data_IF_299668557714
#
_entry.id   IF_299668557714
#
_cell.length_a   1.000
_cell.length_b   1.000
_cell.length_c   1.000
_cell.angle_alpha   90.00
_cell.angle_beta   90.00
_cell.angle_gamma   90.00
#
_symmetry.space_group_name_H-M   'P 1'
#
loop_
_entity.id
_entity.type
_entity.pdbx_description
1 polymer ?
#
# COMPACT_ATOMS: atom_id res chain seq x y z
N UNK A 1 -11.21 7.23 -20.92
CA UNK A 1 -11.12 5.61 -20.75
C UNK A 1 -10.31 6.43 -19.11
N UNK A 2 -11.29 5.63 -18.00
CA UNK A 2 -10.43 5.94 -16.43
C UNK A 2 -9.02 5.08 -16.85
N UNK A 3 -8.19 6.43 -15.92
CA UNK A 3 -6.78 5.74 -15.60
C UNK A 3 -6.72 6.04 -13.88
N UNK A 4 -6.63 5.36 -13.17
CA UNK A 4 -6.92 5.18 -11.41
C UNK A 4 -5.29 4.71 -11.19
N UNK A 5 -5.03 5.60 -10.09
CA UNK A 5 -4.02 5.58 -8.93
C UNK A 5 -4.42 6.38 -7.58
N UNK A 6 -2.92 6.37 -6.95
CA UNK A 6 -2.99 6.58 -6.03
C UNK A 6 -2.80 8.34 -5.75
N UNK A 7 -2.72 8.84 -4.36
CA UNK A 7 -2.38 10.32 -4.27
C UNK A 7 -1.10 10.25 -3.84
N UNK A 8 -0.24 8.94 -3.61
CA UNK A 8 1.12 9.37 -3.23
C UNK A 8 1.73 9.72 -4.02
N UNK A 9 2.94 10.49 -3.86
CA UNK A 9 3.93 11.24 -4.12
C UNK A 9 4.55 10.46 -5.67
N UNK A 10 4.48 9.46 -5.12
CA UNK A 10 5.20 8.18 -6.53
C UNK A 10 4.31 8.34 -7.55
N UNK A 11 2.88 8.25 -7.41
CA UNK A 11 1.79 8.11 -8.42
C UNK A 11 1.67 9.43 -9.12
N UNK A 12 1.36 10.60 -8.18
CA UNK A 12 1.29 12.00 -8.76
C UNK A 12 2.66 12.52 -9.71
N UNK A 13 3.54 11.74 -9.42
CA UNK A 13 4.79 12.65 -10.15
C UNK A 13 4.95 11.85 -11.25
N UNK A 14 4.46 10.17 -11.27
CA UNK A 14 4.48 9.76 -12.46
C UNK A 14 3.86 10.03 -13.60
N UNK A 15 2.31 10.11 -13.16
CA UNK A 15 1.14 10.62 -13.82
C UNK A 15 0.85 11.97 -14.39
N UNK A 16 1.59 13.09 -13.68
CA UNK A 16 1.71 14.34 -13.43
C UNK A 16 1.53 14.81 -14.97
N UNK A 17 2.72 14.66 -15.84
CA UNK A 17 2.77 14.81 -17.27
C UNK A 17 1.14 14.53 -18.49
N UNK A 18 0.57 13.47 -18.02
CA UNK A 18 -0.44 12.78 -18.48
C UNK A 18 -2.03 13.78 -18.07
N UNK A 19 -1.99 13.38 -16.99
CA UNK A 19 -3.08 14.51 -16.05
C UNK A 19 -3.26 15.61 -16.61
N UNK A 20 -2.04 16.52 -16.43
CA UNK A 20 -2.22 18.16 -17.22
C UNK A 20 -1.48 17.93 -18.28
N UNK A 21 -2.54 16.82 -19.45
CA UNK A 21 -2.18 17.80 -20.51
C UNK A 21 -1.07 18.06 -21.68
N UNK A 22 0.54 17.36 -20.95
CA UNK A 22 1.75 17.59 -20.76
C UNK A 22 2.88 17.33 -22.32
N UNK A 23 1.34 16.00 -22.45
CA UNK A 23 2.19 14.88 -23.37
C UNK A 23 1.20 14.68 -23.98
N UNK A 24 1.38 14.53 -25.57
CA UNK A 24 0.12 14.18 -26.74
C UNK A 24 -0.18 12.94 -26.18
N UNK A 25 -1.38 12.31 -26.13
CA UNK A 25 -1.80 11.30 -26.18
C UNK A 25 -2.90 10.46 -27.02
N UNK A 26 -2.84 11.45 -28.40
CA UNK A 26 -4.02 11.24 -29.15
C UNK A 26 -3.96 9.91 -29.75
N UNK A 27 -5.17 8.93 -29.93
CA UNK A 27 -6.09 9.53 -29.76
C UNK A 27 -6.83 8.97 -28.40
N UNK A 28 -5.95 8.39 -28.04
CA UNK A 28 -6.30 8.51 -26.06
C UNK A 28 -6.91 9.55 -25.26
N UNK A 29 -8.12 9.10 -24.70
CA UNK A 29 -8.34 10.55 -23.45
C UNK A 29 -8.54 9.63 -22.32
N UNK A 30 -7.95 10.21 -21.49
CA UNK A 30 -7.35 9.94 -19.90
C UNK A 30 -8.59 10.63 -18.84
N UNK A 31 -8.82 10.49 -17.88
CA UNK A 31 -10.29 10.49 -17.02
C UNK A 31 -9.14 10.08 -16.08
N UNK A 32 -8.73 10.75 -15.07
CA UNK A 32 -8.06 10.50 -13.60
C UNK A 32 -8.75 10.20 -12.84
N UNK A 33 -8.66 9.21 -12.08
CA UNK A 33 -9.28 8.87 -10.82
C UNK A 33 -8.11 8.33 -9.51
N UNK A 34 -8.11 9.18 -8.42
CA UNK A 34 -7.61 9.09 -7.46
C UNK A 34 -8.05 8.03 -6.39
N UNK A 35 -7.48 7.72 -5.70
CA UNK A 35 -7.93 6.70 -4.73
C UNK A 35 -6.96 5.92 -3.89
N UNK A 36 -7.23 5.92 -2.76
CA UNK A 36 -6.38 4.54 -1.94
C UNK A 36 -5.70 3.31 -2.44
N UNK A 37 -4.68 2.87 -2.69
CA UNK A 37 -3.85 1.72 -3.17
C UNK A 37 -4.92 0.39 -2.64
N UNK A 38 -5.25 -0.12 -1.41
CA UNK A 38 -6.32 -0.91 -1.02
C UNK A 38 -8.03 -1.03 -2.02
N UNK A 39 -8.58 0.37 -2.15
CA UNK A 39 -9.51 0.39 -2.87
C UNK A 39 -9.43 0.13 -4.52
N UNK A 40 -8.00 0.85 -5.04
CA UNK A 40 -8.06 -0.08 -6.12
C UNK A 40 -8.05 -0.78 -6.27
N UNK A 41 -7.08 -2.06 -5.48
CA UNK A 41 -6.95 -3.51 -5.70
C UNK A 41 -8.14 -4.18 -5.48
N UNK A 42 -8.85 -3.73 -4.80
CA UNK A 42 -10.67 -4.14 -4.67
C UNK A 42 -11.35 -3.77 -5.96
N UNK A 43 -11.24 -2.64 -6.51
CA UNK A 43 -11.97 -2.33 -7.48
C UNK A 43 -11.46 -3.14 -8.94
N UNK A 44 -10.27 -3.68 -8.60
CA UNK A 44 -9.91 -4.12 -9.76
C UNK A 44 -10.16 -5.53 -9.79
N UNK A 45 -10.49 -6.47 -8.93
CA UNK A 45 -11.56 -7.72 -8.77
C UNK A 45 -12.81 -7.56 -9.27
N UNK A 46 -13.47 -6.23 -9.28
CA UNK A 46 -14.38 -6.02 -10.46
C UNK A 46 -14.30 -5.42 -11.94
N UNK A 47 -13.02 -5.32 -12.37
CA UNK A 47 -12.66 -5.08 -13.69
C UNK A 47 -13.13 -3.40 -13.70
N UNK A 48 -13.19 -2.63 -12.34
CA UNK A 48 -13.63 -1.38 -12.86
C UNK A 48 -13.20 -0.20 -13.49
N UNK A 49 -11.91 0.07 -13.55
CA UNK A 49 -10.79 0.42 -14.42
C UNK A 49 -10.47 -0.08 -15.28
N UNK A 50 -10.08 0.67 -16.75
CA UNK A 50 -9.61 0.31 -17.84
C UNK A 50 -7.96 -0.02 -17.51
N UNK A 51 -7.29 0.87 -17.10
CA UNK A 51 -6.10 1.50 -16.61
C UNK A 51 -5.56 1.56 -15.08
N UNK A 52 -5.42 0.76 -13.97
CA UNK A 52 -5.36 0.83 -12.58
C UNK A 52 -3.47 0.77 -12.17
N UNK A 53 -3.34 1.63 -10.91
CA UNK A 53 -1.97 1.41 -10.48
C UNK A 53 -2.63 0.11 -8.87
N UNK A 54 -2.14 -0.77 -9.03
CA UNK A 54 -2.12 -2.16 -8.13
C UNK A 54 -0.87 -2.23 -7.20
N UNK A 55 -0.77 -3.18 -6.62
CA UNK A 55 0.22 -3.97 -6.33
C UNK A 55 0.24 -5.45 -6.19
N UNK A 56 1.65 -5.12 -5.96
CA UNK A 56 1.96 -6.48 -6.86
C UNK A 56 1.18 -7.99 -6.10
N UNK A 57 0.70 -7.48 -4.82
CA UNK A 57 0.16 -8.98 -4.11
C UNK A 57 -1.15 -8.83 -5.09
N UNK A 58 -1.84 -7.78 -5.87
CA UNK A 58 -3.28 -8.04 -6.63
C UNK A 58 -3.29 -8.32 -7.78
N UNK A 59 -2.53 -8.10 -8.15
CA UNK A 59 -1.76 -8.49 -9.30
C UNK A 59 -1.46 -10.18 -9.82
N UNK A 60 -0.57 -10.52 -8.69
CA UNK A 60 -0.97 -12.11 -9.07
C UNK A 60 -1.92 -12.39 -8.88
N UNK A 61 -3.18 -12.71 -8.37
CA UNK A 61 -4.71 -12.92 -8.33
C UNK A 61 -5.37 -12.14 -9.60
N UNK A 62 -4.76 -11.70 -10.54
CA UNK A 62 -5.50 -10.88 -11.68
C UNK A 62 -5.06 -10.89 -12.86
N UNK A 63 -4.05 -12.08 -13.13
CA UNK A 63 -3.80 -12.67 -14.48
C UNK A 63 -4.47 -12.84 -15.23
N UNK A 64 -5.26 -13.37 -15.07
CA UNK A 64 -6.49 -13.78 -16.34
C UNK A 64 -7.46 -12.23 -16.22
N UNK A 65 -7.13 -11.22 -16.04
CA UNK A 65 -7.99 -9.68 -16.05
C UNK A 65 -7.39 -8.49 -16.51
N UNK A 66 -5.69 -8.50 -15.84
CA UNK A 66 -5.35 -7.21 -16.22
C UNK A 66 -3.79 -7.76 -16.58
N UNK A 67 -3.29 -7.06 -17.58
CA UNK A 67 -1.97 -6.99 -18.40
C UNK A 67 -0.56 -6.09 -17.41
N UNK A 68 0.47 -6.62 -17.09
CA UNK A 68 1.44 -5.27 -16.54
C UNK A 68 1.79 -4.74 -17.65
N UNK A 69 1.84 -3.61 -17.81
CA UNK A 69 2.60 -2.31 -18.77
C UNK A 69 3.58 -2.53 -18.27
N UNK A 70 4.84 -2.34 -19.36
CA UNK A 70 6.39 -2.04 -19.22
C UNK A 70 6.54 -0.50 -18.48
N UNK A 71 5.67 0.21 -18.13
CA UNK A 71 5.87 1.04 -17.61
C UNK A 71 4.84 1.93 -16.76
N UNK A 72 5.31 2.83 -15.54
CA UNK A 72 4.62 2.94 -14.43
C UNK A 72 4.97 2.52 -13.13
N UNK A 73 5.77 1.76 -12.90
CA UNK A 73 6.31 1.07 -11.87
C UNK A 73 7.02 1.72 -11.03
N UNK A 74 6.72 1.21 -9.42
CA UNK A 74 7.85 2.05 -8.40
C UNK A 74 8.23 0.94 -7.78
N UNK A 75 9.34 0.60 -7.47
CA UNK A 75 10.29 0.05 -6.99
C UNK A 75 10.98 0.27 -5.69
N UNK A 76 10.76 0.00 -4.71
CA UNK A 76 11.82 0.34 -3.43
C UNK A 76 12.74 -1.19 -3.25
N UNK A 77 13.83 -0.08 -3.08
CA UNK A 77 14.95 -1.04 -2.20
C UNK A 77 15.61 -1.08 -0.99
N UNK A 78 15.47 -1.44 -0.25
CA UNK A 78 16.20 -1.05 1.19
C UNK A 78 15.20 -0.26 1.83
N UNK A 79 13.40 0.10 1.73
CA UNK A 79 12.61 1.04 1.88
C UNK A 79 11.54 0.58 2.20
N UNK A 80 11.11 -0.91 2.09
CA UNK A 80 10.04 -1.37 2.23
C UNK A 80 9.15 -1.46 3.72
N UNK A 81 8.03 -2.25 3.81
CA UNK A 81 7.10 -2.02 4.97
C UNK A 81 7.80 -2.24 6.23
N UNK A 82 7.33 -1.25 7.30
CA UNK A 82 8.05 -1.44 8.82
C UNK A 82 6.62 -2.08 9.27
N UNK A 83 6.82 -2.87 10.33
CA UNK A 83 6.10 -3.36 11.13
C UNK A 83 6.68 -2.38 12.67
N UNK A 84 5.58 -1.41 13.18
CA UNK A 84 6.40 -0.81 14.20
C UNK A 84 5.45 -1.42 15.52
N UNK A 85 5.76 -0.64 16.59
CA UNK A 85 5.02 -0.74 18.34
C UNK A 85 5.32 -0.07 19.04
N UNK A 86 4.98 0.22 19.79
CA UNK A 86 4.68 1.09 21.06
C UNK A 86 4.78 0.24 22.22
N UNK A 87 5.20 -0.62 21.85
CA UNK A 87 5.28 -1.66 23.47
C UNK A 87 6.46 -2.39 23.19
N UNK A 88 7.51 -2.06 24.19
CA UNK A 88 8.48 -2.82 24.10
C UNK A 88 8.49 -4.38 24.27
N UNK A 89 9.14 -4.97 23.35
CA UNK A 89 9.56 -6.28 23.30
C UNK A 89 8.02 -6.99 23.09
N UNK A 90 7.52 -6.50 22.35
CA UNK A 90 6.15 -7.34 21.61
C UNK A 90 6.05 -8.80 21.19
N UNK A 91 5.52 -9.77 21.41
CA UNK A 91 5.28 -10.66 20.53
C UNK A 91 4.11 -10.70 19.36
N UNK A 92 4.16 -10.99 18.09
CA UNK A 92 4.02 -10.68 17.24
C UNK A 92 2.81 -11.69 16.76
N UNK A 93 3.05 -12.90 17.47
CA UNK A 93 1.88 -13.97 17.59
C UNK A 93 0.59 -13.99 18.28
N UNK A 94 0.55 -13.21 19.29
CA UNK A 94 -0.14 -12.80 20.11
C UNK A 94 -0.59 -11.15 19.87
N UNK A 95 -0.36 -10.34 19.25
CA UNK A 95 -0.58 -9.31 18.84
C UNK A 95 -1.95 -8.83 17.80
N UNK A 96 -2.55 -7.90 18.30
CA UNK A 96 -3.13 -7.29 16.81
C UNK A 96 -2.29 -6.52 16.11
N UNK A 97 -2.67 -7.18 14.69
CA UNK A 97 -1.63 -6.06 13.73
C UNK A 97 -3.32 -4.90 12.52
N UNK A 98 -2.21 -3.76 13.01
CA UNK A 98 -3.09 -3.30 11.53
C UNK A 98 -2.03 -2.97 10.55
N UNK A 99 -3.51 -3.64 9.32
CA UNK A 99 -2.37 -3.45 8.09
C UNK A 99 -3.03 -2.21 6.43
N UNK A 100 -2.24 -2.10 5.96
CA UNK A 100 -2.64 -0.86 5.21
C UNK A 100 -3.80 -1.93 3.80
N UNK A 101 -4.49 -3.18 3.85
CA UNK A 101 -4.75 -3.57 3.13
C UNK A 101 -4.72 -4.93 2.94
N UNK A 102 -5.25 -5.91 3.03
CA UNK A 102 -5.95 -7.16 2.34
C UNK A 102 -4.46 -7.98 1.32
N UNK A 103 -4.71 -7.08 0.41
CA UNK A 103 -4.20 -7.51 -1.51
C UNK A 103 -2.78 -6.04 -1.67
N UNK A 104 -2.39 -5.35 -0.47
CA UNK A 104 -1.31 -5.03 -0.45
C UNK A 104 0.28 -5.39 -0.57
N UNK A 105 1.08 -5.33 -1.22
CA UNK A 105 2.44 -6.17 -0.76
C UNK A 105 2.85 -6.21 0.31
N UNK A 106 2.59 -5.00 1.27
CA UNK A 106 2.84 -4.72 2.65
C UNK A 106 2.65 -6.55 3.38
N UNK A 107 0.96 -6.58 2.94
CA UNK A 107 0.79 -7.74 3.54
C UNK A 107 0.62 -8.92 3.15
N UNK A 108 1.45 -8.74 1.63
CA UNK A 108 1.70 -10.16 1.40
C UNK A 108 3.04 -10.25 2.08
N UNK A 109 4.05 -9.32 2.15
CA UNK A 109 5.42 -9.85 2.80
C UNK A 109 5.31 -9.58 4.19
N UNK A 110 5.19 -8.97 5.16
CA UNK A 110 4.31 -9.40 6.71
C UNK A 110 3.87 -11.18 6.73
N UNK A 111 3.18 -11.59 5.85
CA UNK A 111 2.32 -13.16 5.65
C UNK A 111 3.58 -14.14 5.08
N UNK A 112 4.47 -13.52 4.64
CA UNK A 112 5.84 -14.19 3.94
C UNK A 112 6.76 -14.61 5.23
N UNK A 113 7.00 -13.63 5.76
CA UNK A 113 7.76 -13.69 6.86
C UNK A 113 7.44 -14.35 7.83
N UNK A 114 6.19 -14.35 8.32
CA UNK A 114 5.52 -14.63 9.46
C UNK A 114 3.79 -15.23 9.41
N UNK A 115 4.00 -16.56 8.40
CA UNK A 115 2.69 -16.78 8.47
C UNK A 115 2.07 -17.20 9.33
N UNK A 116 2.57 -16.98 10.35
CA UNK A 116 1.71 -17.57 12.12
C UNK A 116 0.62 -16.63 12.43
N UNK A 117 0.97 -15.77 12.28
CA UNK A 117 0.17 -14.18 12.42
C UNK A 117 -1.21 -14.45 12.39
N UNK A 118 -1.98 -14.22 13.25
CA UNK A 118 -3.38 -14.67 13.40
C UNK A 118 -4.90 -13.30 13.48
N UNK A 119 -4.40 -12.14 13.95
CA UNK A 119 -4.94 -11.46 14.35
C UNK A 119 -4.46 -10.04 13.38
N UNK A 120 -4.84 -9.90 11.91
CA UNK A 120 -4.50 -8.86 11.27
C UNK A 120 -5.62 -7.98 10.64
N UNK A 121 -5.89 -6.74 11.19
CA UNK A 121 -6.86 -5.88 10.84
C UNK A 121 -6.50 -5.40 9.48
N UNK A 122 -7.37 -4.63 8.98
CA UNK A 122 -7.20 -3.83 7.79
C UNK A 122 -7.89 -2.30 7.99
N UNK A 123 -6.59 -1.21 8.24
CA UNK A 123 -6.88 0.31 8.15
C UNK A 123 -6.29 0.68 6.87
N UNK A 124 -6.66 1.96 6.91
CA UNK A 124 -6.17 3.27 6.18
C UNK A 124 -4.66 3.58 6.27
N UNK A 125 -3.91 3.28 5.75
CA UNK A 125 -2.45 3.22 5.68
C UNK A 125 -1.82 4.87 6.89
N UNK A 126 -2.49 5.78 6.50
CA UNK A 126 -2.65 7.05 7.70
C UNK A 126 -3.29 6.61 9.15
N UNK A 127 -4.39 5.98 9.06
CA UNK A 127 -4.61 5.56 10.82
C UNK A 127 -3.94 4.23 11.10
N UNK A 128 -2.99 3.90 10.62
CA UNK A 128 -2.26 2.87 11.32
C UNK A 128 -1.17 2.99 12.40
N UNK A 129 -0.35 4.17 12.26
CA UNK A 129 0.24 4.45 13.38
C UNK A 129 -0.43 5.46 14.39
N UNK A 130 -1.66 6.48 14.33
CA UNK A 130 -2.57 6.99 15.84
C UNK A 130 -2.83 5.58 16.44
N UNK A 131 -3.76 4.47 15.44
CA UNK A 131 -4.16 3.43 16.12
C UNK A 131 -3.56 2.54 17.19
N UNK A 132 -2.43 2.48 16.47
CA UNK A 132 -1.32 1.99 17.34
C UNK A 132 -0.80 2.72 18.77
N UNK A 133 -0.39 4.06 18.39
CA UNK A 133 -0.29 4.90 19.28
C UNK A 133 -0.70 5.09 20.03
N UNK A 134 -2.54 5.09 20.28
CA UNK A 134 -3.28 5.17 21.05
C UNK A 134 -3.56 3.79 21.74
N UNK A 135 -3.17 2.64 21.68
CA UNK A 135 -3.81 1.62 21.92
C UNK A 135 -4.55 0.59 21.45
N UNK A 136 -5.12 0.89 20.54
CA UNK A 136 -6.13 0.45 19.77
C UNK A 136 -5.54 -1.23 18.96
N UNK A 137 -4.53 -0.97 18.33
CA UNK A 137 -3.54 -2.22 18.23
C UNK A 137 -2.43 -2.29 18.84
N UNK A 138 -1.71 -3.19 18.61
CA UNK A 138 -0.73 -3.81 19.46
C UNK A 138 0.45 -3.59 18.71
N UNK A 139 0.50 -3.30 17.09
CA UNK A 139 1.58 -3.37 16.71
C UNK A 139 0.57 -2.70 15.00
N UNK A 140 1.64 -2.30 14.26
CA UNK A 140 1.24 -1.45 12.72
C UNK A 140 2.07 -1.83 11.76
N UNK A 141 1.61 -2.52 10.64
CA UNK A 141 2.42 -2.69 9.27
C UNK A 141 2.06 -1.23 8.33
N UNK A 142 3.24 -0.57 8.37
CA UNK A 142 3.30 1.07 7.92
C UNK A 142 4.33 0.93 6.58
N UNK A 143 3.74 1.76 5.86
CA UNK A 143 3.80 2.45 4.32
C UNK A 143 4.43 3.64 4.22
N UNK A 144 4.80 4.48 2.85
CA UNK A 144 5.36 5.36 2.71
C UNK A 144 5.88 6.34 3.86
N UNK A 145 5.46 7.47 3.81
CA UNK A 145 5.82 8.82 4.60
C UNK A 145 6.01 8.12 5.85
N UNK A 146 5.24 7.21 6.77
CA UNK A 146 4.95 6.39 7.61
C UNK A 146 6.29 6.75 8.39
N UNK A 147 6.91 5.61 7.53
CA UNK A 147 8.44 5.25 7.38
C UNK A 147 9.22 6.30 8.34
N UNK A 148 9.18 7.32 8.47
CA UNK A 148 10.07 8.53 8.42
C UNK A 148 9.33 9.06 9.90
N UNK A 149 8.35 8.97 10.42
CA UNK A 149 8.17 10.01 11.62
C UNK A 149 7.18 8.58 12.40
N UNK A 150 7.40 7.56 12.62
CA UNK A 150 7.12 6.60 13.61
C UNK A 150 7.81 6.99 14.71
N UNK A 151 8.99 7.07 15.08
CA UNK A 151 9.27 7.30 16.23
C UNK A 151 8.72 9.15 16.77
N UNK A 152 7.85 9.34 16.43
CA UNK A 152 7.33 11.00 16.59
C UNK A 152 6.17 10.43 17.59
N UNK A 153 5.09 9.18 16.83
CA UNK A 153 4.38 8.43 17.71
C UNK A 153 4.88 7.51 19.18
N UNK A 154 6.08 7.75 19.51
CA UNK A 154 6.47 6.58 20.39
C UNK A 154 6.98 5.11 20.13
N UNK A 155 6.61 4.74 19.14
CA UNK A 155 6.78 3.78 18.38
C UNK A 155 8.39 3.80 18.04
N UNK A 156 8.87 2.04 17.64
CA UNK A 156 10.21 1.10 17.64
C UNK A 156 9.63 0.35 16.31
N UNK A 157 10.92 0.42 16.05
CA UNK A 157 10.54 -0.59 14.74
C UNK A 157 10.36 -1.97 15.52
N UNK A 158 9.55 -3.10 14.79
CA UNK A 158 10.03 -3.97 15.26
C UNK A 158 10.82 -4.75 14.41
N UNK A 159 10.92 -5.34 12.80
CA UNK A 159 11.21 -5.60 11.72
C UNK A 159 11.31 -4.28 10.66
N UNK A 160 11.98 -4.51 9.94
CA UNK A 160 12.00 -3.92 8.82
C UNK A 160 11.94 -5.22 7.19
N UNK A 161 10.65 -5.26 6.78
CA UNK A 161 10.58 -6.14 5.85
C UNK A 161 10.88 -5.95 4.18
N UNK A 162 12.09 -4.85 4.18
CA UNK A 162 12.23 -4.46 2.94
C UNK A 162 13.42 -4.94 2.21
#
# INVERSE_FOLDING_TARGET
MDIAFTPCPNDTFVFHALVHGLIDTSPLVFTPVMRDVEALNRDAFHSRYGVTKLSVHAVLKLDDRYEILSSGAAIGRGCGPLVVSCKPGIRLDEARIAVPGGHTTAALLLKLWNPGLRTVAVLRYDEILPAVAGGAFDAGLIIHESRFVYPEYGCEQVVDLG
#
